data_IF_411561116823
#
_entry.id   IF_411561116823
#
_cell.length_a   1.000
_cell.length_b   1.000
_cell.length_c   1.000
_cell.angle_alpha   90.00
_cell.angle_beta   90.00
_cell.angle_gamma   90.00
#
_symmetry.space_group_name_H-M   'P 1'
#
loop_
_entity.id
_entity.type
_entity.pdbx_description
1 polymer ?
#
# COMPACT_ATOMS: atom_id res chain seq x y z
N UNK A 1 -22.22 -12.21 -31.62
CA UNK A 1 -21.27 -12.32 -31.56
C UNK A 1 -21.33 -10.59 -31.77
N UNK A 2 -20.51 -9.90 -30.16
CA UNK A 2 -20.40 -8.28 -30.41
C UNK A 2 -19.00 -8.36 -30.81
N UNK A 3 -19.09 -6.83 -31.75
CA UNK A 3 -16.96 -6.46 -31.80
C UNK A 3 -16.96 -5.50 -30.46
N UNK A 4 -15.48 -5.60 -30.80
CA UNK A 4 -14.97 -4.79 -29.94
C UNK A 4 -15.23 -3.44 -30.15
N UNK A 5 -15.79 -2.49 -30.95
CA UNK A 5 -15.79 -0.95 -30.36
C UNK A 5 -17.69 -1.18 -29.55
N UNK A 6 -17.90 -2.46 -29.24
CA UNK A 6 -19.43 -1.42 -28.39
C UNK A 6 -19.17 -1.72 -27.16
N UNK A 7 -17.94 -2.25 -26.82
CA UNK A 7 -17.60 -2.22 -25.19
C UNK A 7 -17.74 -0.68 -24.14
N UNK A 8 -17.71 0.22 -24.79
CA UNK A 8 -18.06 2.21 -24.26
C UNK A 8 -19.20 2.34 -24.01
N UNK A 9 -20.39 2.09 -25.09
CA UNK A 9 -21.29 2.34 -25.15
C UNK A 9 -22.56 1.61 -24.21
N UNK A 10 -22.09 0.18 -23.57
CA UNK A 10 -22.56 -0.53 -22.57
C UNK A 10 -22.95 -0.27 -21.55
N UNK A 11 -22.11 0.70 -20.57
CA UNK A 11 -21.60 1.26 -19.38
C UNK A 11 -22.71 2.43 -19.24
N UNK A 12 -22.87 3.42 -20.69
CA UNK A 12 -23.37 4.60 -20.29
C UNK A 12 -24.96 4.71 -20.48
N UNK A 13 -25.16 3.58 -21.45
CA UNK A 13 -26.76 3.06 -22.13
C UNK A 13 -27.31 1.98 -21.28
N UNK A 14 -26.63 0.97 -20.60
CA UNK A 14 -27.51 0.13 -20.05
C UNK A 14 -28.05 0.31 -18.57
N UNK A 15 -27.11 1.10 -17.68
CA UNK A 15 -28.09 1.80 -16.65
C UNK A 15 -29.64 1.89 -16.56
N UNK A 16 -29.92 2.82 -17.29
CA UNK A 16 -31.26 3.15 -17.12
C UNK A 16 -32.06 2.43 -18.08
N UNK A 17 -32.23 1.67 -19.22
CA UNK A 17 -33.38 0.49 -20.31
C UNK A 17 -33.15 -0.86 -19.54
N UNK A 18 -32.06 -1.46 -19.10
CA UNK A 18 -31.76 -2.68 -18.79
C UNK A 18 -32.37 -3.24 -17.33
N UNK A 19 -32.53 -2.50 -16.22
CA UNK A 19 -32.73 -2.67 -14.94
C UNK A 19 -34.25 -3.57 -14.84
N UNK A 20 -35.00 -3.38 -15.79
CA UNK A 20 -36.45 -4.39 -15.50
C UNK A 20 -36.33 -5.34 -16.07
N UNK A 21 -35.75 -5.82 -17.21
CA UNK A 21 -35.66 -6.85 -18.06
C UNK A 21 -34.52 -7.57 -18.16
N UNK A 22 -33.32 -7.46 -17.38
CA UNK A 22 -31.95 -8.24 -17.52
C UNK A 22 -31.24 -8.92 -16.03
N UNK A 23 -32.27 -8.52 -15.26
CA UNK A 23 -32.02 -9.36 -13.91
C UNK A 23 -32.01 -10.84 -13.23
N UNK A 24 -32.91 -11.13 -13.99
CA UNK A 24 -32.25 -12.81 -14.01
C UNK A 24 -31.40 -13.64 -14.84
N UNK A 25 -30.99 -12.78 -15.81
CA UNK A 25 -30.30 -14.03 -16.91
C UNK A 25 -28.99 -13.13 -17.17
N UNK A 26 -28.74 -11.91 -16.88
CA UNK A 26 -27.47 -11.22 -17.34
C UNK A 26 -26.11 -11.09 -16.30
N UNK A 27 -26.76 -11.41 -15.07
CA UNK A 27 -26.32 -11.52 -13.43
C UNK A 27 -24.59 -12.03 -13.74
N UNK A 28 -24.62 -13.09 -13.93
CA UNK A 28 -23.20 -14.17 -13.76
C UNK A 28 -22.53 -14.35 -14.82
N UNK A 29 -22.79 -13.89 -16.11
CA UNK A 29 -22.09 -14.17 -17.49
C UNK A 29 -21.36 -12.58 -17.80
N UNK A 30 -22.46 -12.04 -17.72
CA UNK A 30 -21.53 -11.10 -18.66
C UNK A 30 -20.72 -9.50 -17.50
N UNK A 31 -21.24 -9.30 -16.74
CA UNK A 31 -20.71 -8.61 -15.65
C UNK A 31 -18.91 -8.61 -15.65
N UNK A 32 -18.99 -9.85 -14.55
CA UNK A 32 -18.07 -9.98 -13.97
C UNK A 32 -16.89 -11.28 -14.57
N UNK A 33 -17.34 -12.02 -15.68
CA UNK A 33 -16.23 -12.76 -16.49
C UNK A 33 -15.62 -12.14 -18.14
N UNK A 34 -16.54 -10.97 -18.48
CA UNK A 34 -15.74 -10.05 -19.11
C UNK A 34 -15.37 -8.83 -18.91
N UNK A 35 -15.56 -8.26 -17.93
CA UNK A 35 -14.68 -7.15 -17.19
C UNK A 35 -13.56 -7.39 -16.87
N UNK A 36 -13.42 -8.80 -16.06
CA UNK A 36 -11.84 -8.94 -15.30
C UNK A 36 -11.37 -9.33 -16.60
N UNK A 37 -11.08 -10.05 -17.79
CA UNK A 37 -10.71 -10.58 -18.54
C UNK A 37 -9.75 -9.67 -19.39
N UNK A 38 -10.68 -8.22 -19.46
CA UNK A 38 -10.11 -7.05 -20.85
C UNK A 38 -9.27 -6.33 -19.66
N UNK A 39 -9.00 -6.46 -18.53
CA UNK A 39 -8.07 -5.63 -17.54
C UNK A 39 -7.09 -6.13 -17.28
N UNK A 40 -6.83 -7.42 -17.28
CA UNK A 40 -5.27 -8.24 -17.31
C UNK A 40 -4.53 -8.31 -18.42
N UNK A 41 -4.19 -6.84 -18.73
CA UNK A 41 -2.67 -6.45 -19.22
C UNK A 41 -1.81 -6.37 -18.22
N UNK A 42 -0.85 -7.52 -18.06
CA UNK A 42 0.00 -7.17 -16.58
C UNK A 42 1.16 -6.25 -17.54
N UNK A 43 1.11 -5.04 -16.83
CA UNK A 43 1.82 -4.11 -16.86
C UNK A 43 3.64 -4.68 -16.62
N UNK A 44 4.49 -5.10 -16.72
CA UNK A 44 5.43 -5.05 -16.00
C UNK A 44 6.49 -4.49 -16.53
N UNK A 45 6.54 -3.92 -17.59
CA UNK A 45 6.77 -2.67 -17.76
C UNK A 45 7.27 -1.47 -16.69
N UNK A 46 6.16 -1.15 -15.74
CA UNK A 46 5.82 -0.25 -14.70
C UNK A 46 6.85 -0.70 -13.90
N UNK A 47 7.13 -1.67 -13.72
CA UNK A 47 8.11 -2.78 -12.61
C UNK A 47 9.15 -1.74 -12.52
N UNK A 48 10.00 -1.19 -13.88
CA UNK A 48 11.36 -0.82 -14.35
C UNK A 48 11.24 0.62 -14.22
N UNK A 49 9.93 1.30 -14.08
CA UNK A 49 9.49 2.78 -13.83
C UNK A 49 9.83 3.29 -12.03
N UNK A 50 10.71 4.14 -11.95
CA UNK A 50 11.00 5.18 -10.91
C UNK A 50 9.87 5.00 -10.00
N UNK A 51 8.55 5.16 -10.31
CA UNK A 51 7.78 4.87 -9.13
C UNK A 51 7.22 3.64 -9.05
N UNK A 52 6.80 2.72 -9.78
CA UNK A 52 7.42 1.05 -9.67
C UNK A 52 8.49 0.62 -8.94
N UNK A 53 9.41 1.18 -8.87
CA UNK A 53 10.79 0.87 -7.99
C UNK A 53 10.19 1.48 -6.17
N UNK A 54 9.68 2.34 -6.56
CA UNK A 54 9.13 2.68 -5.19
C UNK A 54 8.42 2.31 -4.41
N UNK A 55 7.05 1.54 -5.16
CA UNK A 55 6.03 1.07 -4.41
C UNK A 55 6.96 -0.57 -4.19
N UNK A 56 7.32 -1.13 -4.42
CA UNK A 56 7.84 -2.56 -5.05
C UNK A 56 8.98 -2.44 -3.51
N UNK A 57 9.59 -0.99 -3.13
CA UNK A 57 10.54 -1.09 -1.63
C UNK A 57 9.72 -0.50 -0.80
N UNK A 58 8.46 0.01 -0.56
CA UNK A 58 7.63 0.67 0.17
C UNK A 58 7.44 -0.52 0.28
N UNK A 59 6.66 -1.64 -0.36
CA UNK A 59 5.77 -2.90 0.43
C UNK A 59 7.08 -3.78 1.05
N UNK A 60 7.87 -4.24 0.45
CA UNK A 60 8.88 -4.86 0.77
C UNK A 60 9.37 -4.75 2.25
N UNK A 61 10.16 -3.82 2.70
CA UNK A 61 10.28 -2.93 3.34
C UNK A 61 9.28 -2.96 4.76
N UNK A 62 8.15 -2.61 4.28
CA UNK A 62 7.24 -2.55 5.37
C UNK A 62 6.29 -3.98 5.52
N UNK A 63 7.02 -5.00 5.03
CA UNK A 63 6.40 -6.60 4.76
C UNK A 63 7.43 -7.43 6.03
N UNK A 64 8.69 -6.60 5.92
CA UNK A 64 9.71 -7.14 6.65
C UNK A 64 9.67 -6.58 7.55
N UNK A 65 9.12 -5.23 8.49
CA UNK A 65 9.32 -4.68 9.49
C UNK A 65 8.11 -5.44 10.01
N UNK A 66 7.02 -5.12 9.50
CA UNK A 66 5.81 -6.05 10.08
C UNK A 66 6.35 -6.86 10.31
N UNK A 67 6.72 -8.84 9.95
CA UNK A 67 7.20 -9.35 9.80
C UNK A 67 8.47 -9.75 11.16
N UNK A 68 9.30 -8.72 11.55
CA UNK A 68 10.44 -8.21 12.64
C UNK A 68 9.53 -8.45 13.63
N UNK A 69 8.72 -7.39 13.88
CA UNK A 69 7.43 -7.16 15.05
C UNK A 69 6.97 -8.20 15.12
N UNK A 70 6.72 -9.00 14.77
CA UNK A 70 5.44 -10.35 14.90
C UNK A 70 5.86 -11.42 15.23
N UNK A 71 7.38 -11.47 14.91
CA UNK A 71 8.40 -12.64 14.91
C UNK A 71 9.39 -12.16 16.44
N UNK A 72 9.33 -11.11 16.80
CA UNK A 72 10.40 -10.96 17.56
C UNK A 72 9.76 -9.67 18.55
N UNK A 73 9.03 -8.83 18.70
CA UNK A 73 8.18 -7.87 19.34
C UNK A 73 6.82 -8.12 20.28
N UNK A 74 6.25 -9.07 19.51
CA UNK A 74 4.97 -9.47 19.42
C UNK A 74 4.62 -9.90 21.32
N UNK A 75 5.62 -11.06 21.97
CA UNK A 75 5.83 -11.69 22.98
C UNK A 75 6.05 -10.43 23.92
N UNK A 76 7.18 -9.61 23.42
CA UNK A 76 7.13 -8.18 24.72
C UNK A 76 5.87 -6.85 24.26
N UNK A 77 5.11 -6.77 23.88
CA UNK A 77 4.05 -6.09 23.45
C UNK A 77 3.56 -5.50 24.77
N UNK A 78 3.13 -6.02 25.54
CA UNK A 78 2.43 -5.58 26.77
C UNK A 78 3.95 -4.84 27.89
N UNK A 79 5.30 -5.11 27.35
CA UNK A 79 6.24 -4.29 28.08
C UNK A 79 6.75 -2.76 27.58
N UNK A 80 6.70 -2.98 25.74
CA UNK A 80 6.36 -1.50 25.32
C UNK A 80 5.75 -1.00 25.08
N UNK A 81 4.26 -1.60 25.05
CA UNK A 81 3.02 -0.83 25.02
C UNK A 81 2.28 -0.27 23.90
N UNK A 82 2.23 0.90 23.94
CA UNK A 82 1.33 1.68 22.51
C UNK A 82 2.57 1.63 21.53
N UNK A 83 3.63 2.32 22.10
CA UNK A 83 4.61 2.49 20.98
C UNK A 83 4.49 1.51 19.81
N UNK A 84 4.78 0.31 20.20
CA UNK A 84 4.72 -1.03 19.65
C UNK A 84 3.03 -1.44 19.03
N UNK A 85 2.10 -1.25 19.46
CA UNK A 85 0.85 -1.28 19.12
C UNK A 85 0.46 -0.31 17.96
N UNK A 86 1.06 0.70 18.64
CA UNK A 86 0.52 2.30 17.09
C UNK A 86 1.85 1.88 15.95
N UNK A 87 2.38 1.44 16.13
CA UNK A 87 3.51 1.06 14.87
C UNK A 87 3.06 -0.02 14.40
N UNK A 88 2.94 -1.19 15.14
CA UNK A 88 2.22 -2.38 14.19
C UNK A 88 0.81 -2.41 13.67
N UNK A 89 0.11 -1.44 14.16
CA UNK A 89 -1.28 -0.79 13.36
C UNK A 89 -0.68 0.00 11.80
N UNK A 90 0.26 1.01 11.99
CA UNK A 90 0.27 1.90 10.82
C UNK A 90 1.26 1.02 9.94
N UNK A 91 2.25 0.31 10.29
CA UNK A 91 2.64 -0.88 9.53
C UNK A 91 1.92 -1.71 8.87
N UNK A 92 1.31 -2.40 9.14
CA UNK A 92 -0.20 -3.46 8.68
C UNK A 92 -0.70 -2.61 7.76
N UNK A 93 -1.59 -1.35 8.40
CA UNK A 93 -2.41 -0.64 6.92
C UNK A 93 -1.28 -0.08 5.81
N UNK A 94 -0.58 0.82 6.48
CA UNK A 94 0.38 1.04 4.84
C UNK A 94 0.83 0.14 3.99
N UNK A 95 1.30 -0.96 4.40
CA UNK A 95 1.45 -2.36 3.83
C UNK A 95 0.67 -3.17 2.81
N UNK A 96 -0.51 -2.78 3.50
CA UNK A 96 -1.67 -3.62 3.31
C UNK A 96 -2.00 -2.48 1.79
N UNK A 97 -2.04 -1.21 1.71
CA UNK A 97 -2.63 0.11 0.66
C UNK A 97 -1.71 0.02 0.16
N UNK A 98 0.02 -0.39 0.26
CA UNK A 98 0.75 -0.34 -0.56
C UNK A 98 0.61 -1.14 -1.82
N UNK A 99 0.68 -2.70 -1.02
CA UNK A 99 0.55 -3.82 -2.12
C UNK A 99 -0.76 -4.03 -2.78
N UNK A 100 -1.79 -3.30 -2.31
CA UNK A 100 -3.09 -3.22 -2.92
C UNK A 100 -2.81 -2.23 -4.55
N UNK A 101 -2.35 -0.99 -3.84
CA UNK A 101 -1.79 0.16 -5.02
C UNK A 101 -0.62 -0.49 -6.02
N UNK A 102 0.42 -1.25 -5.51
CA UNK A 102 0.89 -2.36 -6.49
C UNK A 102 0.30 -3.24 -7.17
N UNK A 103 0.12 -4.02 -6.97
CA UNK A 103 -0.99 -5.20 -7.22
C UNK A 103 -2.51 -4.21 -8.81
N UNK A 104 -2.82 -3.19 -8.37
CA UNK A 104 -3.38 -1.91 -9.32
C UNK A 104 -2.60 -1.94 -10.43
N UNK A 105 -1.71 -1.17 -9.94
CA UNK A 105 -0.69 -0.49 -11.22
C UNK A 105 0.11 -1.68 -12.12
N UNK A 106 0.84 -2.77 -11.48
CA UNK A 106 0.82 -4.23 -11.99
C UNK A 106 -0.40 -4.71 -13.12
N UNK A 107 -1.33 -4.86 -12.37
CA UNK A 107 -2.60 -5.10 -13.42
C UNK A 107 -3.10 -4.45 -14.52
N UNK A 108 -3.50 -3.12 -13.99
CA UNK A 108 -3.94 -2.20 -15.79
C UNK A 108 -3.04 -0.90 -15.11
N UNK A 109 -2.42 -0.63 -16.66
CA UNK A 109 -1.79 0.45 -17.04
C UNK A 109 -3.06 2.00 -16.75
N UNK A 110 -4.52 1.90 -16.96
CA UNK A 110 -5.28 2.85 -17.14
C UNK A 110 -5.49 2.89 -15.35
N UNK A 111 -5.66 2.00 -14.54
CA UNK A 111 -5.43 2.21 -13.11
C UNK A 111 -4.56 2.67 -12.63
N UNK A 112 -3.01 2.06 -13.21
CA UNK A 112 -2.41 3.40 -12.95
C UNK A 112 -1.97 5.02 -12.98
N UNK A 113 -2.59 5.16 -14.27
CA UNK A 113 -2.64 6.40 -15.02
C UNK A 113 -4.07 7.07 -14.21
N UNK A 114 -4.64 6.55 -13.41
CA UNK A 114 -6.59 6.99 -13.36
C UNK A 114 -6.19 7.49 -11.68
N UNK A 115 -5.12 6.46 -10.99
CA UNK A 115 -4.94 6.66 -10.11
C UNK A 115 -3.97 7.98 -9.57
N UNK A 116 -2.90 8.09 -10.20
CA UNK A 116 -1.70 8.93 -10.49
C UNK A 116 -1.91 10.02 -10.77
N UNK A 117 -3.09 10.50 -11.72
CA UNK A 117 -3.37 12.06 -11.51
C UNK A 117 -4.22 12.27 -10.47
N UNK A 118 -4.50 11.64 -9.57
CA UNK A 118 -5.14 11.99 -8.27
C UNK A 118 -4.75 12.67 -7.24
N UNK A 119 -5.61 13.00 -6.32
CA UNK A 119 -4.51 13.77 -5.03
C UNK A 119 -5.16 12.44 -3.83
N UNK A 120 -5.29 10.91 -4.38
CA UNK A 120 -5.28 10.12 -3.46
C UNK A 120 -4.20 9.65 -3.28
N UNK A 121 -2.83 9.72 -4.15
CA UNK A 121 -1.73 8.98 -4.18
C UNK A 121 -0.76 9.79 -3.18
N UNK A 122 -1.03 11.27 -3.73
CA UNK A 122 -0.07 12.11 -2.67
C UNK A 122 -0.51 12.39 -1.44
N UNK A 123 -1.73 12.41 -0.65
CA UNK A 123 -1.98 12.16 0.54
C UNK A 123 -1.88 11.06 1.09
N UNK A 124 -2.45 9.81 0.77
CA UNK A 124 -1.90 8.58 1.09
C UNK A 124 -0.27 8.10 1.62
N UNK A 125 0.59 8.94 0.09
CA UNK A 125 1.84 8.86 0.95
C UNK A 125 2.50 9.66 1.88
N UNK A 126 1.64 11.11 1.67
CA UNK A 126 2.21 12.29 2.99
C UNK A 126 1.82 11.61 4.28
N UNK A 127 0.40 10.93 4.23
CA UNK A 127 -0.20 10.60 5.85
C UNK A 127 0.56 9.60 6.50
N UNK A 128 1.27 8.31 5.12
CA UNK A 128 2.48 7.01 5.23
C UNK A 128 3.19 8.02 5.82
N UNK A 129 4.20 9.00 4.92
CA UNK A 129 5.25 9.21 5.57
C UNK A 129 5.08 9.81 7.13
N UNK A 130 4.14 10.51 7.12
CA UNK A 130 3.84 11.09 9.12
C UNK A 130 3.76 10.24 10.16
N UNK A 131 3.36 9.28 9.51
CA UNK A 131 2.76 8.25 10.51
C UNK A 131 3.50 7.14 10.64
N UNK A 132 5.20 6.64 9.93
CA UNK A 132 5.98 5.90 9.90
C UNK A 132 6.89 6.82 10.34
N UNK A 133 7.27 7.90 10.33
CA UNK A 133 8.30 8.44 11.08
C UNK A 133 7.98 8.90 12.45
N UNK A 134 6.33 9.29 12.80
CA UNK A 134 6.13 9.37 13.93
C UNK A 134 6.01 7.59 14.45
N UNK A 135 5.80 6.81 14.18
CA UNK A 135 6.29 5.57 14.44
C UNK A 135 7.46 5.11 14.90
N UNK A 136 8.26 5.63 14.06
CA UNK A 136 9.60 4.93 14.37
C UNK A 136 10.34 5.93 15.48
N UNK A 137 10.22 6.99 16.02
CA UNK A 137 10.47 8.20 16.68
C UNK A 137 9.70 7.37 17.91
N UNK A 138 8.21 6.95 18.13
CA UNK A 138 7.88 6.59 19.47
C UNK A 138 8.68 5.10 19.86
N UNK A 139 8.63 4.31 18.71
CA UNK A 139 9.10 2.44 18.71
C UNK A 139 10.44 2.73 19.31
N UNK A 140 11.73 4.10 18.98
CA UNK A 140 13.11 4.21 19.17
C UNK A 140 13.20 4.10 20.34
N UNK A 141 12.19 5.51 21.30
CA UNK A 141 12.33 5.74 22.29
C UNK A 141 11.92 4.50 22.77
N UNK A 142 10.68 3.94 23.12
CA UNK A 142 10.71 2.89 24.08
C UNK A 142 11.33 1.54 24.12
N UNK A 143 11.92 1.17 22.85
CA UNK A 143 13.25 0.35 23.12
C UNK A 143 14.20 0.83 23.62
N UNK A 144 14.94 2.52 23.84
CA UNK A 144 15.42 2.77 24.63
C UNK A 144 15.90 2.43 25.65
N UNK A 145 14.18 3.11 25.92
CA UNK A 145 13.89 3.99 27.69
C UNK A 145 13.77 2.35 28.39
N UNK A 146 12.71 1.21 28.08
CA UNK A 146 12.06 -0.28 28.24
C UNK A 146 13.06 -0.89 28.16
N UNK A 147 13.51 -1.23 27.03
CA UNK A 147 14.84 -2.47 26.84
C UNK A 147 16.29 -2.02 27.76
N UNK A 148 16.26 -0.98 27.44
CA UNK A 148 17.54 -0.96 28.60
C UNK A 148 17.67 -0.82 30.19
N UNK A 149 16.47 -0.26 30.30
CA UNK A 149 15.96 -0.21 31.76
C UNK A 149 15.40 -1.46 32.72
N UNK A 150 14.75 -2.30 31.63
CA UNK A 150 14.01 -3.56 32.01
C UNK A 150 15.20 -4.66 32.13
N UNK A 151 16.22 -4.91 31.48
CA UNK A 151 17.62 -5.25 31.50
C UNK A 151 17.56 -6.77 31.85
N UNK A 152 17.25 -8.13 31.51
CA UNK A 152 17.72 -9.27 30.73
C UNK A 152 16.77 -9.69 29.61
N UNK A 153 16.63 -8.81 28.71
CA UNK A 153 15.97 -9.06 27.36
C UNK A 153 16.79 -9.49 27.03
N UNK A 154 16.63 -10.56 26.01
CA UNK A 154 17.02 -11.31 24.94
C UNK A 154 17.37 -10.57 23.72
N UNK A 155 18.95 -10.42 24.03
CA UNK A 155 19.53 -9.70 22.74
C UNK A 155 19.15 -9.59 21.18
N UNK A 156 18.54 -10.45 21.13
CA UNK A 156 17.94 -10.78 19.83
C UNK A 156 16.66 -9.65 19.30
N UNK A 157 16.02 -9.75 20.08
CA UNK A 157 14.58 -8.61 20.62
C UNK A 157 15.47 -7.50 20.42
N UNK A 158 16.14 -7.28 21.50
CA UNK A 158 16.68 -5.72 21.26
C UNK A 158 17.40 -5.29 19.50
N UNK A 159 18.08 -5.83 19.07
CA UNK A 159 18.30 -5.67 17.62
C UNK A 159 17.35 -5.98 16.76
N UNK A 160 16.51 -7.03 17.01
CA UNK A 160 15.09 -7.16 15.82
C UNK A 160 14.72 -5.39 16.07
N UNK A 161 14.06 -4.86 17.01
CA UNK A 161 13.53 -3.87 17.45
C UNK A 161 14.39 -2.65 17.23
N UNK A 162 15.40 -2.77 17.29
CA UNK A 162 16.12 -1.54 16.57
C UNK A 162 16.39 -1.56 14.74
N UNK A 163 16.36 -2.51 14.45
CA UNK A 163 16.41 -2.78 13.21
C UNK A 163 15.35 -2.33 12.68
N UNK A 164 13.71 -2.67 13.23
CA UNK A 164 12.69 -2.23 13.03
C UNK A 164 12.09 -0.90 13.13
N UNK A 165 12.64 -0.28 14.08
CA UNK A 165 12.57 1.79 13.87
C UNK A 165 13.02 2.10 12.89
N UNK A 166 14.63 1.59 12.73
CA UNK A 166 15.35 1.80 11.49
C UNK A 166 14.72 2.02 10.24
N UNK A 167 14.00 0.67 9.55
CA UNK A 167 13.96 0.59 8.42
C UNK A 167 12.25 1.11 8.50
N UNK A 168 11.66 1.23 9.54
CA UNK A 168 10.26 2.10 9.80
C UNK A 168 10.79 3.96 9.06
N UNK A 169 11.76 4.55 10.01
CA UNK A 169 12.22 5.87 9.44
C UNK A 169 12.63 5.64 7.85
N UNK A 170 13.20 4.51 7.50
CA UNK A 170 13.15 4.40 6.15
C UNK A 170 12.51 4.62 4.83
N UNK A 171 11.42 3.28 5.07
CA UNK A 171 10.04 3.58 4.52
C UNK A 171 9.53 4.92 4.77
N UNK A 172 9.14 5.35 6.14
CA UNK A 172 8.41 6.84 5.84
C UNK A 172 9.14 8.01 5.40
N UNK A 173 10.86 8.07 5.16
CA UNK A 173 11.35 8.87 4.07
C UNK A 173 11.10 8.23 3.04
N UNK A 174 11.03 7.42 1.93
CA UNK A 174 10.78 6.72 0.77
C UNK A 174 9.73 7.37 0.60
N UNK A 175 8.05 7.05 1.30
CA UNK A 175 6.52 7.76 1.13
C UNK A 175 7.06 9.39 1.22
N UNK A 176 7.82 9.90 1.77
CA UNK A 176 8.08 11.43 1.87
C UNK A 176 8.51 11.44 -0.03
N UNK A 177 9.70 11.01 -0.47
CA UNK A 177 10.07 11.18 -1.50
C UNK A 177 8.87 10.92 -2.71
N UNK A 178 8.40 9.78 -3.10
CA UNK A 178 7.08 9.58 -3.46
C UNK A 178 5.96 10.53 -3.79
N UNK A 179 5.42 11.09 -2.56
CA UNK A 179 4.79 12.76 -2.05
C UNK A 179 5.38 13.52 -3.62
N UNK A 180 6.72 13.30 -3.32
CA UNK A 180 7.52 14.68 -4.64
C UNK A 180 7.20 14.44 -5.84
N UNK A 181 7.68 13.04 -5.82
CA UNK A 181 7.29 12.74 -7.35
C UNK A 181 5.78 12.55 -7.86
N UNK A 182 4.87 12.23 -6.98
CA UNK A 182 3.36 12.40 -7.31
C UNK A 182 3.19 13.72 -7.36
N UNK A 183 3.80 14.62 -7.04
CA UNK A 183 3.10 16.00 -6.85
C UNK A 183 3.80 16.85 -8.31
N UNK A 184 4.85 16.36 -8.42
CA UNK A 184 5.58 16.94 -9.64
C UNK A 184 4.85 15.89 -10.72
N UNK A 185 4.62 14.39 -10.77
CA UNK A 185 3.69 14.42 -11.95
C UNK A 185 2.33 14.92 -12.19
N UNK A 186 1.89 15.21 -10.81
CA UNK A 186 0.16 15.90 -11.22
C UNK A 186 0.61 17.40 -11.70
N UNK A 187 1.48 17.95 -11.29
CA UNK A 187 2.07 19.29 -11.63
C UNK A 187 2.20 19.43 -12.92
N UNK A 188 2.88 18.30 -13.71
CA UNK A 188 3.64 18.63 -15.11
C UNK A 188 2.86 17.94 -16.22
N UNK A 189 2.07 16.58 -15.36
CA UNK A 189 1.46 15.86 -16.62
C UNK A 189 2.64 14.60 -16.74
N UNK A 190 3.43 14.98 -16.64
CA UNK A 190 4.75 14.07 -17.58
C UNK A 190 5.58 13.20 -15.74
#
# INVERSE_FOLDING_TARGET
MCSPLEYCTCFTNCLPNCLPNCLPTCWPCCCFGKCFGGYFNIHLRFLKSAPGVMKICETLISALILGLMIMYGLYYSSTIGLAFEGSLITTSACFLTSALLLVCYVTSEKAFRAIRFTHFEIMFNFVACSLYLSSAYFLATATKVVLVTTIRVNLNMYHAMTIAYILTAIVGLIHGIDVYMCYRFYKTGK
#
